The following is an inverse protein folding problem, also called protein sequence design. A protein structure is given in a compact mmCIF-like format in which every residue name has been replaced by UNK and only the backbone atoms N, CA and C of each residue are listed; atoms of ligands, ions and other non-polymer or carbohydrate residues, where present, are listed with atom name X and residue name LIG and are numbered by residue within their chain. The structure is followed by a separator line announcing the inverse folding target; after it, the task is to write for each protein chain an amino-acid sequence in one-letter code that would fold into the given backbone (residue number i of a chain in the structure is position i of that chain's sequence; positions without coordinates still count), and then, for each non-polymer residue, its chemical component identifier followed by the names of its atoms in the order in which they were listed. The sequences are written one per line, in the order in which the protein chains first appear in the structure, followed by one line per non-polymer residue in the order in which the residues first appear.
data_IF_695503330460
#
_entry.id   IF_695503330460
#
_cell.length_a   1.000
_cell.length_b   1.000
_cell.length_c   1.000
_cell.angle_alpha   90.00
_cell.angle_beta   90.00
_cell.angle_gamma   90.00
#
_symmetry.space_group_name_H-M   'P 1'
#
loop_
_entity.id
_entity.type
_entity.pdbx_description
1 polymer ?
#
# COMPACT_ATOMS: atom_id res chain seq x y z
N UNK A 1 -25.98 2.14 3.40
CA UNK A 1 -25.21 3.12 4.09
C UNK A 1 -23.74 2.01 3.41
N UNK A 2 -22.79 2.64 3.30
CA UNK A 2 -21.58 1.81 2.22
C UNK A 2 -20.32 2.86 2.74
N UNK A 3 -19.25 2.13 2.92
CA UNK A 3 -17.85 2.74 3.15
C UNK A 3 -16.97 2.66 2.18
N UNK A 4 -15.57 2.79 1.96
CA UNK A 4 -14.42 2.71 1.03
C UNK A 4 -14.20 1.40 1.76
N UNK A 5 -13.56 0.51 0.63
CA UNK A 5 -12.84 -1.02 0.59
C UNK A 5 -11.62 -1.09 1.01
N UNK A 6 -10.96 -0.16 0.84
CA UNK A 6 -9.55 0.40 0.71
C UNK A 6 -9.03 1.45 0.68
N UNK A 7 -7.84 1.98 0.91
CA UNK A 7 -6.88 2.91 0.44
C UNK A 7 -7.21 3.36 -1.12
N UNK A 8 -6.96 2.96 -2.04
CA UNK A 8 -6.97 2.99 -3.64
C UNK A 8 -5.94 3.43 -4.01
N UNK A 9 -5.82 3.28 -5.16
CA UNK A 9 -4.44 3.51 -5.64
C UNK A 9 -4.59 5.31 -5.90
N UNK A 10 -2.64 5.84 -5.72
CA UNK A 10 -2.43 6.95 -5.98
C UNK A 10 -1.55 7.13 -7.55
N UNK A 11 -1.61 5.54 -7.79
CA UNK A 11 -0.67 6.10 -9.07
C UNK A 11 -1.64 4.89 -10.07
N UNK A 12 -1.41 4.99 -11.03
CA UNK A 12 -1.57 3.98 -12.11
C UNK A 12 -0.45 2.84 -12.43
N UNK A 13 -1.13 1.82 -12.43
CA UNK A 13 0.07 0.66 -12.74
C UNK A 13 1.17 0.85 -13.14
N UNK A 14 1.01 1.37 -14.34
CA UNK A 14 2.50 1.58 -15.26
C UNK A 14 2.96 2.74 -14.64
N UNK A 15 2.42 3.73 -14.33
CA UNK A 15 3.47 4.77 -13.65
C UNK A 15 4.35 4.72 -12.53
N UNK A 16 3.77 3.39 -11.37
CA UNK A 16 4.03 2.80 -10.30
C UNK A 16 5.75 2.55 -10.92
N UNK A 17 5.21 1.33 -12.13
CA UNK A 17 6.21 0.77 -12.26
C UNK A 17 7.81 1.75 -13.05
N UNK A 18 7.09 3.22 -13.70
CA UNK A 18 7.86 3.81 -14.43
C UNK A 18 8.54 4.37 -13.13
N UNK A 19 7.83 5.20 -11.79
CA UNK A 19 7.92 6.64 -11.23
C UNK A 19 8.84 6.52 -9.88
N UNK A 20 8.53 4.93 -9.68
CA UNK A 20 8.69 4.38 -8.45
C UNK A 20 10.50 3.88 -8.69
N UNK A 21 11.38 3.92 -7.41
CA UNK A 21 12.61 3.25 -7.30
C UNK A 21 12.06 2.15 -6.85
N UNK A 22 12.89 1.32 -7.05
CA UNK A 22 12.89 -0.42 -6.61
C UNK A 22 13.19 -0.46 -5.79
N UNK A 23 14.40 0.36 -5.35
CA UNK A 23 15.31 -0.38 -4.25
C UNK A 23 15.08 0.71 -3.01
N UNK A 24 14.50 2.07 -3.17
CA UNK A 24 13.42 2.78 -2.15
C UNK A 24 12.61 1.97 -1.94
N UNK A 25 11.44 1.24 -2.48
CA UNK A 25 10.44 0.32 -1.97
C UNK A 25 11.14 -0.46 -0.78
N UNK A 26 11.78 -1.16 -1.61
CA UNK A 26 12.50 -2.29 -1.07
C UNK A 26 12.97 -2.22 0.08
N UNK A 27 13.89 -1.12 0.78
CA UNK A 27 14.45 -0.46 1.92
C UNK A 27 13.37 0.09 2.50
N UNK A 28 11.90 0.76 2.02
CA UNK A 28 10.66 1.07 3.00
C UNK A 28 10.40 0.22 3.66
N UNK A 29 10.01 -0.68 3.03
CA UNK A 29 9.29 -2.21 3.36
C UNK A 29 10.18 -3.08 4.36
N UNK A 30 12.00 -3.53 4.09
CA UNK A 30 12.64 -3.72 4.92
C UNK A 30 12.89 -2.55 6.47
N UNK A 31 12.71 -1.43 6.24
CA UNK A 31 12.58 -0.60 6.97
C UNK A 31 11.79 -0.87 8.42
N UNK A 32 10.26 -1.08 8.00
CA UNK A 32 8.91 -1.71 9.02
C UNK A 32 9.15 -3.06 8.84
N UNK A 33 10.13 -3.63 8.79
CA UNK A 33 10.39 -5.52 9.11
C UNK A 33 9.45 -5.85 8.30
N UNK A 34 8.93 -5.32 7.31
CA UNK A 34 7.99 -6.38 6.54
C UNK A 34 8.10 -7.54 4.79
N UNK A 35 8.59 -8.67 5.34
CA UNK A 35 8.86 -9.30 4.70
C UNK A 35 8.76 -9.36 3.22
N UNK A 36 8.75 -8.96 2.09
CA UNK A 36 8.22 -8.73 0.93
C UNK A 36 9.00 -9.70 -0.57
N UNK A 37 7.67 -9.93 -1.60
CA UNK A 37 8.11 -10.30 -2.26
C UNK A 37 8.73 -9.83 -3.57
N UNK A 38 8.65 -7.94 -3.95
CA UNK A 38 9.08 -7.50 -4.89
C UNK A 38 10.57 -7.62 -4.99
N UNK A 39 10.49 -8.24 -6.29
CA UNK A 39 11.53 -8.37 -7.34
C UNK A 39 12.38 -7.64 -8.54
N UNK A 40 11.17 -7.59 -8.71
CA UNK A 40 11.42 -7.08 -9.95
C UNK A 40 10.59 -5.31 -10.29
N UNK A 41 11.02 -4.43 -11.18
CA UNK A 41 9.82 -3.66 -11.95
C UNK A 41 8.43 -3.73 -11.66
N UNK A 42 8.51 -4.44 -12.39
CA UNK A 42 7.14 -5.49 -12.51
C UNK A 42 5.98 -5.15 -11.37
N UNK A 43 6.63 -5.62 -10.27
CA UNK A 43 6.16 -5.71 -8.69
C UNK A 43 5.90 -4.45 -8.09
N UNK A 44 6.45 -3.38 -8.66
CA UNK A 44 6.39 -1.79 -8.08
C UNK A 44 4.98 -1.13 -8.17
N UNK A 45 4.00 -2.00 -8.76
CA UNK A 45 2.56 -1.57 -9.27
C UNK A 45 1.52 -1.83 -8.14
N UNK A 46 2.37 -2.49 -6.83
CA UNK A 46 1.78 -2.88 -5.83
C UNK A 46 2.50 -2.55 -4.76
N UNK A 47 3.46 -1.64 -5.09
CA UNK A 47 4.72 -1.49 -3.68
C UNK A 47 3.31 -0.40 -2.72
N UNK A 48 3.40 0.05 -1.47
CA UNK A 48 3.23 0.91 -1.15
C UNK A 48 3.28 2.46 -1.28
N UNK A 49 4.42 3.20 -2.35
CA UNK A 49 4.25 4.05 -3.21
C UNK A 49 2.84 4.11 -4.07
N UNK A 50 2.92 3.28 -4.17
CA UNK A 50 1.60 3.03 -5.50
C UNK A 50 -0.02 3.39 -4.77
N UNK A 51 0.09 3.52 -3.85
CA UNK A 51 -1.43 3.84 -2.91
C UNK A 51 -1.37 5.14 -1.84
N UNK A 52 -2.78 5.37 -1.91
CA UNK A 52 -2.98 6.50 -0.96
C UNK A 52 -2.69 6.01 0.05
N UNK A 53 -2.10 6.65 1.54
CA UNK A 53 -2.64 6.39 3.03
C UNK A 53 -3.41 6.10 3.03
N UNK A 54 -3.87 4.81 4.04
CA UNK A 54 -4.91 4.05 4.83
C UNK A 54 -5.49 5.22 5.32
N UNK A 55 -4.71 6.00 6.29
CA UNK A 55 -4.83 6.36 7.54
C UNK A 55 -5.70 7.63 6.78
N UNK A 56 -5.82 8.28 5.81
CA UNK A 56 -6.75 9.74 5.55
C UNK A 56 -7.89 9.10 4.72
N UNK A 57 -7.94 7.70 4.37
CA UNK A 57 -8.94 7.09 3.81
C UNK A 57 -10.21 6.88 4.80
N UNK A 58 -9.34 6.25 6.12
CA UNK A 58 -10.44 6.17 7.29
C UNK A 58 -10.31 7.75 7.85
N UNK A 59 -9.99 8.56 7.72
CA UNK A 59 -10.20 9.68 8.31
C UNK A 59 -11.16 10.44 7.95
N UNK A 60 -11.64 10.19 6.21
CA UNK A 60 -12.58 10.95 5.90
C UNK A 60 -14.18 10.16 5.92
N UNK A 61 -14.01 9.11 6.73
CA UNK A 61 -15.13 8.17 6.41
C UNK A 61 -15.36 7.97 8.05
N UNK A 62 -15.11 8.60 8.70
CA UNK A 62 -15.11 8.51 10.61
C UNK A 62 -16.75 8.60 11.09
N UNK A 63 -17.52 9.37 10.27
CA UNK A 63 -18.69 9.25 10.19
C UNK A 63 -19.24 7.95 9.84
N UNK A 64 -19.02 6.98 9.19
CA UNK A 64 -19.54 5.94 8.52
C UNK A 64 -19.29 4.87 9.26
N UNK A 65 -17.82 4.72 9.89
CA UNK A 65 -16.99 3.34 10.57
C UNK A 65 -16.67 3.72 11.74
N UNK A 66 -17.05 2.82 12.33
CA UNK A 66 -15.90 2.82 13.83
C UNK A 66 -14.80 1.88 13.33
N UNK A 67 -13.57 1.70 13.76
CA UNK A 67 -11.80 1.03 13.66
C UNK A 67 -12.56 0.22 15.03
N UNK A 68 -12.17 -1.22 14.52
CA UNK A 68 -12.47 -2.24 15.47
C UNK A 68 -10.96 -2.66 16.05
N UNK A 69 -10.03 -2.84 14.88
CA UNK A 69 -8.86 -3.30 15.06
C UNK A 69 -7.89 -2.69 13.51
N UNK A 70 -6.61 -2.62 13.89
CA UNK A 70 -5.56 -2.27 13.21
C UNK A 70 -4.86 -3.44 12.95
N UNK A 71 -4.16 -3.36 11.76
CA UNK A 71 -3.55 -5.06 11.54
C UNK A 71 -2.14 -4.30 10.29
N UNK A 72 -1.20 -4.87 11.00
CA UNK A 72 0.24 -4.51 10.13
C UNK A 72 0.62 -5.78 9.72
N UNK A 73 1.17 -5.54 8.64
CA UNK A 73 1.36 -7.10 7.76
C UNK A 73 2.98 -6.96 8.25
N UNK A 74 3.17 -8.81 8.19
CA UNK A 74 4.48 -9.05 7.86
C UNK A 74 5.10 -9.01 7.02
N UNK A 75 4.13 -9.75 6.13
CA UNK A 75 4.72 -10.51 4.86
C UNK A 75 3.92 -9.67 3.78
N UNK A 76 4.13 -9.16 2.72
CA UNK A 76 3.28 -9.33 1.29
C UNK A 76 4.53 -10.29 0.44
N UNK A 77 3.27 -10.89 -0.06
CA UNK A 77 3.93 -11.91 -0.83
C UNK A 77 2.80 -12.18 -1.83
N UNK A 78 3.36 -11.82 -3.29
CA UNK A 78 2.67 -12.17 -4.46
C UNK A 78 3.07 -12.81 -5.54
N UNK A 79 1.96 -13.40 -6.00
CA UNK A 79 2.67 -14.19 -7.46
C UNK A 79 2.33 -13.76 -8.87
#
# INVERSE_FOLDING_TARGET
MSCSHGAGRRMGRKQAQKELDLAAEKERLDAIGVIHGIRNTKDLDEAPGAYKDISVVMANQQDLVDIVVELRPLAVIKG
#
